data_IF_430484620040
#
_entry.id   IF_430484620040
#
_cell.length_a   1.000
_cell.length_b   1.000
_cell.length_c   1.000
_cell.angle_alpha   90.00
_cell.angle_beta   90.00
_cell.angle_gamma   90.00
#
_symmetry.space_group_name_H-M   'P 1'
#
loop_
_entity.id
_entity.type
_entity.pdbx_description
1 polymer ?
#
# COMPACT_ATOMS: atom_id res chain seq x y z
N UNK A 1 22.74 29.18 -26.99
CA UNK A 1 23.00 28.78 -26.07
C UNK A 1 21.77 27.94 -25.29
N UNK A 2 22.07 26.59 -25.26
CA UNK A 2 21.04 26.06 -24.85
C UNK A 2 21.45 25.59 -23.32
N UNK A 3 19.67 26.19 -22.88
CA UNK A 3 19.51 26.29 -21.27
C UNK A 3 19.33 24.65 -20.79
N UNK A 4 20.24 23.86 -20.22
CA UNK A 4 20.31 22.39 -20.15
C UNK A 4 19.16 22.55 -18.49
N UNK A 5 17.54 22.65 -18.75
CA UNK A 5 17.21 22.63 -17.71
C UNK A 5 17.10 20.39 -16.91
N UNK A 6 18.63 20.93 -16.31
CA UNK A 6 18.45 19.39 -15.18
C UNK A 6 17.88 20.35 -14.14
N UNK A 7 16.48 19.37 -13.58
CA UNK A 7 15.91 19.00 -12.90
C UNK A 7 16.34 18.75 -11.18
N UNK A 8 17.25 19.87 -10.35
CA UNK A 8 17.74 19.42 -9.29
C UNK A 8 17.18 18.04 -8.31
N UNK A 9 17.88 17.11 -8.14
CA UNK A 9 16.97 15.92 -7.04
C UNK A 9 17.35 16.96 -5.78
N UNK A 10 16.01 16.43 -5.22
CA UNK A 10 16.11 16.72 -3.59
C UNK A 10 17.09 16.95 -2.37
N UNK A 11 18.24 16.52 -3.06
CA UNK A 11 19.29 16.44 -2.02
C UNK A 11 19.98 17.90 -2.35
N UNK A 12 20.31 17.89 -3.77
CA UNK A 12 20.64 19.03 -4.13
C UNK A 12 19.69 20.57 -3.86
N UNK A 13 18.58 20.02 -3.78
CA UNK A 13 17.98 21.64 -2.91
C UNK A 13 18.06 21.70 -1.83
N UNK A 14 18.40 20.95 -0.83
CA UNK A 14 18.47 20.75 0.94
C UNK A 14 20.03 21.11 0.92
N UNK A 15 21.67 20.79 0.13
CA UNK A 15 22.27 21.37 -0.08
C UNK A 15 22.75 23.06 -0.48
N UNK A 16 21.80 23.26 -1.57
CA UNK A 16 21.71 24.84 -1.94
C UNK A 16 21.17 25.87 -0.75
N UNK A 17 20.22 25.09 0.02
CA UNK A 17 19.62 25.95 1.02
C UNK A 17 20.17 26.09 2.24
N UNK A 18 21.05 25.08 2.32
CA UNK A 18 22.13 24.91 3.68
C UNK A 18 23.51 25.75 3.65
N UNK A 19 23.94 25.92 2.15
CA UNK A 19 25.14 26.40 1.96
C UNK A 19 25.09 27.62 1.03
N UNK A 20 24.05 27.90 0.58
CA UNK A 20 23.81 28.98 -0.25
C UNK A 20 24.54 28.71 -1.77
N UNK A 21 24.14 29.41 -2.77
CA UNK A 21 24.97 29.20 -3.80
C UNK A 21 26.08 29.95 -4.00
N UNK A 22 27.27 29.18 -4.53
CA UNK A 22 28.42 29.94 -4.72
C UNK A 22 28.96 30.19 -5.91
N UNK A 23 28.84 32.00 -6.20
CA UNK A 23 28.96 32.25 -7.01
C UNK A 23 27.81 33.72 -8.01
N UNK A 24 27.30 34.46 -7.29
CA UNK A 24 26.84 35.83 -7.63
C UNK A 24 26.73 36.55 -6.01
N UNK A 25 28.17 36.92 -5.56
CA UNK A 25 29.20 37.96 -5.59
C UNK A 25 28.06 39.64 -6.48
N UNK A 26 27.19 39.65 -6.28
CA UNK A 26 26.89 41.54 -6.50
C UNK A 26 26.12 41.68 -5.06
N UNK A 27 27.03 43.15 -4.82
CA UNK A 27 27.31 43.75 -3.29
C UNK A 27 25.76 44.23 -2.75
N UNK A 28 24.86 43.63 -3.44
CA UNK A 28 23.42 43.78 -2.74
C UNK A 28 23.05 42.80 -1.08
N UNK A 29 23.74 41.51 -1.47
CA UNK A 29 22.91 40.58 -0.64
C UNK A 29 23.39 40.28 0.57
N UNK A 30 24.04 41.52 1.51
CA UNK A 30 24.81 41.51 2.85
C UNK A 30 23.54 41.07 3.81
N UNK A 31 21.81 41.62 3.24
CA UNK A 31 21.48 41.08 4.29
C UNK A 31 20.99 39.10 3.93
N UNK A 32 20.84 38.81 5.14
CA UNK A 32 20.35 37.91 5.51
C UNK A 32 19.07 37.22 5.28
N UNK A 33 18.67 36.12 4.68
CA UNK A 33 17.22 36.01 4.18
C UNK A 33 16.45 36.04 4.83
N UNK A 34 15.28 37.51 4.56
CA UNK A 34 14.72 37.69 5.55
C UNK A 34 13.94 37.28 6.42
N UNK A 35 13.71 37.04 7.52
CA UNK A 35 13.19 35.71 8.79
C UNK A 35 12.00 35.27 8.56
N UNK A 36 10.99 36.28 7.46
CA UNK A 36 9.95 35.43 6.85
C UNK A 36 10.19 34.47 5.95
N UNK A 37 11.04 34.82 4.84
CA UNK A 37 11.34 32.97 4.25
C UNK A 37 11.52 32.30 4.42
N UNK A 38 12.64 32.17 5.86
CA UNK A 38 12.59 30.89 6.32
C UNK A 38 12.21 30.51 7.11
N UNK A 39 10.90 31.39 7.81
CA UNK A 39 9.67 30.68 8.81
C UNK A 39 8.81 30.36 7.91
N UNK A 40 8.15 30.64 6.45
CA UNK A 40 7.70 29.80 5.43
C UNK A 40 8.05 28.80 4.88
N UNK A 41 9.51 28.45 4.64
CA UNK A 41 9.81 27.69 3.93
C UNK A 41 9.97 26.00 5.27
N UNK A 42 9.78 26.37 6.77
CA UNK A 42 9.65 25.54 7.67
C UNK A 42 8.35 25.00 7.82
N UNK A 43 7.22 26.13 7.66
CA UNK A 43 5.98 25.81 7.72
C UNK A 43 5.23 24.83 6.62
N UNK A 44 6.02 25.16 5.35
CA UNK A 44 5.85 24.01 3.96
C UNK A 44 6.46 22.59 4.16
N UNK A 45 7.77 22.71 5.12
CA UNK A 45 8.25 21.50 4.97
C UNK A 45 7.39 20.83 6.13
N UNK A 46 7.31 21.08 6.87
CA UNK A 46 6.10 20.54 8.20
C UNK A 46 4.68 20.26 7.58
N UNK A 47 4.15 20.94 6.82
CA UNK A 47 3.05 20.50 6.37
C UNK A 47 2.96 19.52 5.12
N UNK A 48 3.79 19.51 4.29
CA UNK A 48 4.57 18.25 3.70
C UNK A 48 5.04 16.74 4.44
N UNK A 49 5.81 17.33 5.42
CA UNK A 49 6.08 15.76 6.29
C UNK A 49 4.18 15.28 7.23
N UNK A 50 4.20 16.12 7.41
CA UNK A 50 2.45 16.04 8.03
C UNK A 50 1.51 15.16 7.33
N UNK A 51 1.76 15.71 5.50
CA UNK A 51 0.72 15.24 4.49
C UNK A 51 1.20 13.57 4.13
N UNK A 52 2.53 13.74 4.56
CA UNK A 52 2.69 12.54 3.88
C UNK A 52 2.83 11.13 5.02
N UNK A 53 3.03 11.77 6.18
CA UNK A 53 2.58 11.25 7.39
C UNK A 53 0.84 10.16 7.62
N UNK A 54 0.37 11.23 7.34
CA UNK A 54 -1.08 10.80 7.21
C UNK A 54 -1.71 10.24 6.04
N UNK A 55 -0.80 10.38 4.71
CA UNK A 55 -0.80 9.55 3.73
C UNK A 55 -0.69 7.88 3.67
N UNK A 56 0.88 7.77 4.49
CA UNK A 56 0.88 6.10 5.14
C UNK A 56 0.00 6.11 6.32
N UNK A 57 -0.64 7.00 7.38
CA UNK A 57 -1.13 5.99 7.90
C UNK A 57 -2.66 5.75 7.48
N UNK A 58 -3.19 6.42 6.64
CA UNK A 58 -4.73 5.74 5.50
C UNK A 58 -4.18 4.36 5.02
N UNK A 59 -2.80 4.48 4.21
CA UNK A 59 -2.69 2.89 3.99
C UNK A 59 -2.65 2.29 4.88
N UNK A 60 -1.47 2.38 6.18
CA UNK A 60 -1.69 1.35 7.27
C UNK A 60 -2.66 1.30 7.86
N UNK A 61 -3.89 1.91 7.85
CA UNK A 61 -5.39 1.60 8.07
C UNK A 61 -6.10 0.68 7.43
N UNK A 62 -6.01 1.02 6.10
CA UNK A 62 -6.65 0.01 4.79
C UNK A 62 -5.87 -1.05 4.93
N UNK A 63 -4.45 -1.68 5.01
CA UNK A 63 -3.98 -2.81 5.17
C UNK A 63 -4.82 -3.44 6.44
N UNK A 64 -4.63 -2.41 7.56
CA UNK A 64 -4.89 -3.63 9.06
C UNK A 64 -6.61 -4.31 8.49
N UNK A 65 -7.56 -3.32 8.33
CA UNK A 65 -8.67 -3.68 7.88
C UNK A 65 -8.73 -4.70 6.89
N UNK A 66 -8.06 -4.66 6.01
CA UNK A 66 -7.90 -5.66 5.13
C UNK A 66 -7.01 -7.58 5.59
N UNK A 67 -5.88 -7.05 6.61
CA UNK A 67 -6.00 -8.24 7.56
C UNK A 67 -6.80 -8.46 7.80
N UNK A 68 -7.41 -8.27 8.77
CA UNK A 68 -8.77 -8.27 10.01
C UNK A 68 -9.86 -9.24 9.09
N UNK A 69 -9.85 -8.99 8.16
CA UNK A 69 -11.14 -9.63 6.76
C UNK A 69 -10.23 -11.07 6.72
N UNK A 70 -8.89 -11.06 6.56
CA UNK A 70 -8.66 -12.25 6.11
C UNK A 70 -8.24 -13.06 7.13
N UNK A 71 -8.15 -12.86 8.43
CA UNK A 71 -8.16 -13.70 9.21
C UNK A 71 -9.55 -14.21 10.06
N UNK A 72 -10.54 -13.03 9.74
CA UNK A 72 -12.16 -13.56 9.87
C UNK A 72 -12.43 -14.66 8.67
N UNK A 73 -11.98 -14.95 7.54
CA UNK A 73 -11.97 -16.06 6.48
C UNK A 73 -11.18 -17.15 6.88
N UNK A 74 -10.22 -17.26 7.74
CA UNK A 74 -9.57 -18.25 7.67
C UNK A 74 -9.94 -18.85 8.95
N UNK A 75 -10.47 -17.99 10.13
CA UNK A 75 -11.46 -18.83 11.02
C UNK A 75 -12.58 -19.53 10.64
N UNK A 76 -13.56 -18.53 9.31
CA UNK A 76 -14.80 -19.61 8.60
C UNK A 76 -14.12 -20.98 8.34
N UNK A 77 -13.45 -20.97 7.05
CA UNK A 77 -12.65 -21.82 6.74
C UNK A 77 -12.11 -23.57 7.96
N UNK A 78 -11.44 -23.11 8.79
CA UNK A 78 -10.84 -23.86 10.31
C UNK A 78 -12.17 -24.57 11.19
N UNK A 79 -13.45 -23.12 11.37
CA UNK A 79 -14.86 -23.84 11.97
C UNK A 79 -15.47 -25.00 10.63
N UNK A 80 -15.45 -24.68 9.06
CA UNK A 80 -16.01 -25.66 8.68
C UNK A 80 -14.95 -26.88 8.65
N UNK A 81 -13.41 -27.20 8.91
CA UNK A 81 -12.83 -28.13 8.67
C UNK A 81 -13.05 -29.02 10.08
N UNK A 82 -13.71 -28.23 11.56
CA UNK A 82 -13.89 -28.89 12.51
C UNK A 82 -14.84 -29.75 12.34
N UNK A 83 -15.89 -29.89 11.31
CA UNK A 83 -16.87 -30.60 11.28
C UNK A 83 -16.62 -32.00 11.01
N UNK A 84 -16.89 -33.00 11.94
CA UNK A 84 -16.94 -34.26 11.51
C UNK A 84 -17.56 -35.12 9.65
N UNK A 85 -16.58 -35.49 8.99
CA UNK A 85 -16.84 -36.18 7.80
C UNK A 85 -16.85 -35.11 6.64
N UNK A 86 -16.35 -34.11 6.74
CA UNK A 86 -16.44 -32.66 5.69
C UNK A 86 -14.78 -33.26 5.10
N UNK A 87 -15.06 -33.39 3.45
CA UNK A 87 -13.63 -33.89 2.53
C UNK A 87 -13.15 -32.24 2.65
N UNK A 88 -11.79 -32.25 1.92
CA UNK A 88 -10.99 -30.89 1.65
C UNK A 88 -12.07 -30.19 0.68
N UNK A 89 -12.72 -30.62 -0.28
CA UNK A 89 -13.14 -29.76 -1.43
C UNK A 89 -14.60 -29.36 -1.02
N UNK A 90 -15.24 -30.23 -0.23
CA UNK A 90 -16.65 -29.42 0.65
C UNK A 90 -16.02 -28.78 1.59
N UNK A 91 -15.19 -28.96 2.37
CA UNK A 91 -14.61 -27.97 3.16
C UNK A 91 -14.59 -25.89 2.16
N UNK A 92 -13.48 -26.33 1.38
CA UNK A 92 -13.24 -24.97 0.96
C UNK A 92 -14.51 -25.05 -0.12
N UNK A 93 -15.34 -25.30 -1.02
CA UNK A 93 -16.52 -24.93 -1.40
C UNK A 93 -17.50 -24.30 -0.34
N UNK A 94 -17.42 -25.22 0.87
CA UNK A 94 -18.91 -24.46 1.83
C UNK A 94 -18.33 -22.95 2.75
N UNK A 95 -16.84 -22.95 2.60
CA UNK A 95 -16.11 -22.14 2.83
C UNK A 95 -16.54 -20.94 2.28
N UNK A 96 -15.85 -20.84 0.88
CA UNK A 96 -16.42 -19.90 -0.09
C UNK A 96 -17.59 -19.22 -0.45
N UNK A 97 -18.65 -20.70 0.05
CA UNK A 97 -20.02 -19.91 -0.18
C UNK A 97 -20.47 -18.73 1.69
N UNK A 98 -20.05 -19.47 2.63
CA UNK A 98 -19.93 -18.94 3.60
C UNK A 98 -19.36 -17.49 3.68
N UNK A 99 -18.34 -17.12 3.15
CA UNK A 99 -17.72 -15.62 3.22
C UNK A 99 -18.17 -14.75 2.29
N UNK A 100 -19.39 -14.96 1.87
CA UNK A 100 -20.85 -13.82 1.16
C UNK A 100 -19.69 -13.10 0.49
N UNK A 101 -18.90 -13.24 0.13
CA UNK A 101 -18.33 -11.85 -0.87
C UNK A 101 -17.67 -11.71 -1.75
N UNK A 102 -18.42 -10.39 -3.05
CA UNK A 102 -18.90 -10.43 -4.04
C UNK A 102 -17.20 -10.39 -4.60
N UNK A 103 -16.24 -10.77 -4.53
CA UNK A 103 -15.18 -10.99 -4.74
C UNK A 103 -14.71 -12.80 -4.29
N UNK A 104 -15.03 -13.90 -5.55
CA UNK A 104 -14.78 -14.73 -5.45
C UNK A 104 -13.17 -15.37 -5.66
N UNK A 105 -12.33 -14.94 -5.10
CA UNK A 105 -10.84 -14.89 -4.71
C UNK A 105 -10.33 -14.16 -3.53
N UNK A 106 -11.43 -13.95 -2.47
CA UNK A 106 -10.81 -13.48 -1.26
C UNK A 106 -10.91 -14.44 -0.13
N UNK A 107 -11.83 -15.68 -0.61
CA UNK A 107 -10.62 -16.95 0.96
C UNK A 107 -9.63 -17.64 0.50
N UNK A 108 -9.34 -17.15 -0.97
CA UNK A 108 -8.06 -17.84 -1.24
C UNK A 108 -6.61 -17.03 -0.50
N UNK A 109 -6.62 -16.00 -0.12
CA UNK A 109 -5.70 -15.32 0.47
C UNK A 109 -5.69 -15.74 2.35
N UNK A 110 -6.65 -16.54 2.78
CA UNK A 110 -6.88 -16.90 4.02
C UNK A 110 -6.37 -18.73 4.15
N UNK A 111 -6.52 -18.91 3.12
CA UNK A 111 -6.16 -20.39 3.12
C UNK A 111 -5.15 -20.92 3.35
N UNK A 112 -4.30 -22.33 3.31
CA UNK A 112 -3.04 -22.78 3.69
C UNK A 112 -2.89 -23.36 2.15
N UNK A 113 -1.31 -22.91 1.87
CA UNK A 113 -0.88 -23.86 0.65
C UNK A 113 -1.63 -24.71 -0.21
N UNK A 114 -1.94 -26.08 0.20
CA UNK A 114 -2.38 -26.92 0.66
C UNK A 114 -3.44 -26.81 -0.52
N UNK A 115 -4.62 -26.13 0.28
CA UNK A 115 -5.88 -26.02 -0.03
C UNK A 115 -5.98 -24.75 -0.75
N UNK A 116 -4.78 -24.01 -1.03
CA UNK A 116 -5.04 -23.38 -1.68
C UNK A 116 -4.56 -23.69 -3.59
N UNK A 117 -3.82 -24.73 -3.51
CA UNK A 117 -3.42 -25.60 -4.77
C UNK A 117 -4.84 -26.27 -5.09
N UNK A 118 -5.82 -26.56 -3.99
CA UNK A 118 -7.22 -27.18 -4.50
C UNK A 118 -8.09 -26.45 -5.26
N UNK A 119 -8.04 -25.34 -4.28
CA UNK A 119 -9.07 -24.44 -4.74
C UNK A 119 -8.81 -23.57 -6.46
N UNK A 120 -7.64 -23.57 -6.28
CA UNK A 120 -7.71 -23.13 -8.07
C UNK A 120 -7.53 -24.61 -8.90
N UNK A 121 -7.89 -25.75 -8.44
CA UNK A 121 -7.87 -26.78 -9.47
C UNK A 121 -9.21 -27.17 -9.50
N UNK A 122 -10.58 -26.85 -8.27
CA UNK A 122 -11.98 -26.50 -8.21
C UNK A 122 -12.02 -25.51 -9.37
N UNK A 123 -11.37 -24.18 -9.02
CA UNK A 123 -11.73 -23.21 -9.95
C UNK A 123 -11.73 -24.01 -11.93
N UNK A 124 -10.63 -24.50 -11.62
CA UNK A 124 -10.34 -24.56 -13.38
C UNK A 124 -11.27 -25.97 -13.74
N UNK A 125 -11.38 -27.08 -12.82
CA UNK A 125 -12.43 -27.97 -13.62
C UNK A 125 -13.94 -27.36 -13.61
N UNK A 126 -14.66 -26.29 -12.83
CA UNK A 126 -15.91 -25.62 -13.12
C UNK A 126 -15.56 -24.68 -14.19
N UNK A 127 -14.74 -23.78 -14.23
CA UNK A 127 -14.49 -23.41 -16.05
C UNK A 127 -14.62 -24.20 -17.38
N UNK A 128 -13.68 -25.41 -16.94
CA UNK A 128 -13.76 -26.54 -18.13
C UNK A 128 -15.25 -26.97 -18.34
N UNK A 129 -15.90 -26.73 -17.19
CA UNK A 129 -17.47 -27.37 -17.48
C UNK A 129 -18.37 -26.64 -17.98
N UNK A 130 -18.07 -25.25 -18.12
CA UNK A 130 -19.03 -24.35 -18.59
C UNK A 130 -18.84 -23.79 -19.73
N UNK A 131 -17.49 -24.32 -20.55
CA UNK A 131 -17.01 -24.22 -21.56
C UNK A 131 -17.37 -25.27 -23.00
N UNK A 132 -17.88 -26.57 -22.34
CA UNK A 132 -18.19 -27.54 -23.18
C UNK A 132 -19.81 -27.46 -23.10
#
# INVERSE_FOLDING_TARGET
MQISTRIPRHRDITSLLLNGVPGLATSEMMAAPPVKIKKTLRVMLFNYELKKTNKLRQKAKKLFVQYEEVEKRSTVYTAVGSIPGIDLNDQILISDCLVENPKKMDLFFSLPDDARARMVGLMLRVMMTVLM
#
